data_IF_915899469906
#
_entry.id   IF_915899469906
#
_cell.length_a   1.000
_cell.length_b   1.000
_cell.length_c   1.000
_cell.angle_alpha   90.00
_cell.angle_beta   90.00
_cell.angle_gamma   90.00
#
_symmetry.space_group_name_H-M   'P 1'
#
loop_
_entity.id
_entity.type
_entity.pdbx_description
1 polymer ?
#
# COMPACT_ATOMS: atom_id res chain seq x y z
N UNK A 1 55.85 37.49 -5.58
CA UNK A 1 55.88 36.36 -5.61
C UNK A 1 56.28 35.54 -6.87
N UNK A 2 57.33 34.51 -6.98
CA UNK A 2 57.61 34.36 -8.57
C UNK A 2 56.61 33.42 -9.22
N UNK A 3 57.09 33.45 -10.85
CA UNK A 3 56.62 32.59 -11.87
C UNK A 3 57.84 31.18 -11.28
N UNK A 4 57.50 30.33 -11.90
CA UNK A 4 58.55 29.56 -12.57
C UNK A 4 57.43 28.16 -13.21
N UNK A 5 57.33 28.23 -14.50
CA UNK A 5 57.72 26.74 -15.17
C UNK A 5 58.75 26.12 -15.32
N UNK A 6 59.05 24.88 -15.20
CA UNK A 6 59.77 24.12 -15.89
C UNK A 6 59.82 22.87 -15.96
N UNK A 7 59.47 21.75 -16.58
CA UNK A 7 59.49 20.48 -17.13
C UNK A 7 60.63 19.66 -16.64
N UNK A 8 60.66 17.95 -15.66
CA UNK A 8 61.39 16.99 -15.49
C UNK A 8 60.22 16.13 -16.54
N UNK A 9 61.10 15.54 -17.47
CA UNK A 9 60.76 13.85 -17.63
C UNK A 9 61.64 12.26 -16.75
N UNK A 10 60.62 12.08 -16.64
CA UNK A 10 61.52 9.97 -16.80
C UNK A 10 60.41 9.32 -15.98
N UNK A 11 59.42 8.60 -16.79
CA UNK A 11 60.13 7.10 -16.92
C UNK A 11 59.78 6.52 -15.39
N UNK A 12 58.65 6.22 -14.97
CA UNK A 12 58.63 4.51 -14.68
C UNK A 12 57.33 3.73 -14.67
N UNK A 13 57.46 2.82 -15.55
CA UNK A 13 56.48 1.50 -15.65
C UNK A 13 55.85 1.10 -14.40
N UNK A 14 54.44 1.00 -14.46
CA UNK A 14 53.80 -0.02 -13.79
C UNK A 14 52.47 -0.55 -13.87
N UNK A 15 51.96 -1.06 -14.18
CA UNK A 15 50.72 -2.21 -15.23
C UNK A 15 49.37 -1.71 -14.45
N UNK A 16 48.73 -1.64 -14.57
CA UNK A 16 47.60 -1.97 -13.84
C UNK A 16 46.57 -2.25 -14.72
N UNK A 17 46.12 -3.47 -14.32
CA UNK A 17 44.90 -4.13 -14.46
C UNK A 17 43.68 -3.53 -15.74
N UNK A 18 43.22 -4.04 -16.54
CA UNK A 18 42.13 -3.18 -16.88
C UNK A 18 40.69 -3.36 -15.85
N UNK A 19 40.03 -2.46 -15.32
CA UNK A 19 38.75 -2.04 -15.23
C UNK A 19 38.29 -2.32 -16.34
N UNK A 20 37.22 -3.87 -16.21
CA UNK A 20 35.83 -3.98 -16.29
C UNK A 20 35.13 -2.91 -16.31
N UNK A 21 34.07 -2.58 -17.10
CA UNK A 21 33.30 -2.01 -16.77
C UNK A 21 31.63 -2.80 -16.26
N UNK A 22 31.47 -2.70 -14.93
CA UNK A 22 30.37 -3.42 -14.45
C UNK A 22 29.08 -2.75 -15.24
N UNK A 23 28.72 -2.94 -16.21
CA UNK A 23 27.07 -2.76 -16.55
C UNK A 23 26.78 -3.51 -16.46
N UNK A 24 25.81 -3.96 -15.30
CA UNK A 24 24.48 -4.46 -15.12
C UNK A 24 23.63 -3.76 -14.04
N UNK A 25 22.96 -2.20 -14.63
CA UNK A 25 21.97 -1.95 -13.64
C UNK A 25 21.33 -2.58 -14.12
N UNK A 26 20.44 -3.93 -13.74
CA UNK A 26 19.23 -4.81 -13.62
C UNK A 26 18.67 -4.27 -13.12
N UNK A 27 17.66 -2.79 -13.40
CA UNK A 27 16.38 -2.21 -12.40
C UNK A 27 15.23 -3.71 -12.77
N UNK A 28 15.15 -4.54 -11.20
CA UNK A 28 14.69 -5.68 -10.85
C UNK A 28 13.19 -4.32 -10.73
N UNK A 29 12.23 -3.72 -11.32
CA UNK A 29 11.21 -3.58 -11.00
C UNK A 29 10.41 -4.52 -9.98
N UNK A 30 10.62 -4.95 -8.72
CA UNK A 30 9.66 -5.99 -8.11
C UNK A 30 8.59 -5.51 -8.57
N UNK A 31 7.45 -6.00 -9.51
CA UNK A 31 6.14 -6.31 -9.55
C UNK A 31 5.44 -6.69 -8.27
N UNK A 32 4.62 -5.71 -8.13
CA UNK A 32 3.74 -5.71 -6.77
C UNK A 32 3.02 -6.48 -7.25
N UNK A 33 2.35 -7.70 -6.20
CA UNK A 33 1.28 -8.80 -6.35
C UNK A 33 -0.15 -8.07 -6.55
N UNK A 34 -0.99 -8.49 -7.63
CA UNK A 34 -2.47 -8.26 -7.60
C UNK A 34 -2.90 -8.55 -6.02
N UNK A 35 -4.45 -7.52 -6.06
CA UNK A 35 -5.38 -8.50 -4.46
C UNK A 35 -5.33 -9.93 -5.08
N UNK A 36 -5.76 -10.38 -6.40
CA UNK A 36 -5.70 -11.82 -6.46
C UNK A 36 -5.14 -12.79 -6.15
N UNK A 37 -3.71 -12.21 -6.38
CA UNK A 37 -2.26 -13.14 -6.51
C UNK A 37 -2.39 -13.01 -4.39
N UNK A 38 -2.34 -12.10 -4.09
CA UNK A 38 -2.19 -11.81 -2.45
C UNK A 38 -3.58 -13.04 -1.93
N UNK A 39 -4.67 -12.87 -2.43
CA UNK A 39 -5.77 -13.59 -1.74
C UNK A 39 -5.66 -15.31 -1.76
N UNK A 40 -4.70 -16.10 -2.86
CA UNK A 40 -4.35 -17.31 -3.11
C UNK A 40 -3.43 -17.90 -1.78
N UNK A 41 -3.04 -16.56 -1.24
CA UNK A 41 -1.76 -17.14 -0.04
C UNK A 41 -2.25 -16.63 1.20
N UNK A 42 -2.75 -15.73 1.53
CA UNK A 42 -3.55 -14.83 2.60
C UNK A 42 -4.01 -16.09 3.14
N UNK A 43 -3.36 -15.84 4.67
CA UNK A 43 -3.80 -16.67 5.86
C UNK A 43 -4.32 -16.49 6.80
N UNK A 44 -5.44 -16.99 7.30
CA UNK A 44 -6.71 -16.54 8.27
C UNK A 44 -5.72 -16.82 10.06
N UNK A 45 -4.66 -17.09 10.16
CA UNK A 45 -3.34 -17.89 11.26
C UNK A 45 -3.50 -16.44 11.92
N UNK A 46 -3.83 -15.14 13.16
CA UNK A 46 -2.93 -14.32 13.35
C UNK A 46 -2.06 -13.27 13.39
N UNK A 47 -2.14 -12.22 13.62
CA UNK A 47 -1.21 -10.76 13.33
C UNK A 47 -1.46 -10.56 12.02
N UNK A 48 -2.25 -9.59 11.40
CA UNK A 48 -2.06 -9.85 9.93
C UNK A 48 -1.32 -8.31 10.02
N UNK A 49 -0.96 -8.17 8.87
CA UNK A 49 -0.30 -6.19 8.61
C UNK A 49 -1.29 -5.21 8.49
N UNK A 50 -2.39 -5.07 9.17
CA UNK A 50 -3.75 -3.95 9.33
C UNK A 50 -3.40 -4.23 11.23
N UNK A 51 -3.13 -5.65 11.90
CA UNK A 51 -2.81 -5.42 12.95
C UNK A 51 -1.25 -4.72 13.48
N UNK A 52 -0.56 -4.58 12.67
CA UNK A 52 0.80 -4.19 12.89
C UNK A 52 0.53 -2.74 12.45
N UNK A 53 0.44 -2.41 11.74
CA UNK A 53 -0.29 -0.82 11.34
C UNK A 53 -1.05 -0.18 12.62
N UNK A 54 -2.15 -0.74 13.28
CA UNK A 54 -2.71 -1.17 14.45
C UNK A 54 -1.98 -0.25 15.74
N UNK A 55 -1.20 -1.20 15.73
CA UNK A 55 0.31 -1.12 16.91
C UNK A 55 1.13 -0.32 16.01
N UNK A 56 1.03 0.60 15.58
CA UNK A 56 2.22 1.55 14.64
C UNK A 56 3.57 0.94 14.76
N UNK A 57 3.72 -0.45 14.56
CA UNK A 57 5.11 -1.04 14.03
C UNK A 57 5.29 -0.95 12.61
N UNK A 58 4.47 -0.62 11.87
CA UNK A 58 4.41 -0.56 10.45
C UNK A 58 4.45 1.35 10.38
N UNK A 59 5.00 2.37 9.98
CA UNK A 59 4.82 3.66 9.21
C UNK A 59 3.28 3.49 8.60
N UNK A 60 2.80 3.65 8.68
CA UNK A 60 1.72 4.17 8.10
C UNK A 60 0.69 5.90 8.87
N UNK A 61 1.09 6.57 7.40
CA UNK A 61 -0.23 7.82 7.92
C UNK A 61 -1.36 7.82 7.74
N UNK A 62 -1.83 8.17 8.67
CA UNK A 62 -3.64 7.81 8.66
C UNK A 62 -4.21 9.14 8.08
N UNK A 63 -4.83 9.27 7.22
CA UNK A 63 -5.55 10.28 6.63
C UNK A 63 -6.90 10.17 8.05
N UNK A 64 -7.40 9.46 8.46
CA UNK A 64 -8.29 9.17 9.74
C UNK A 64 -8.32 8.53 10.70
N UNK A 65 -8.58 8.67 12.01
CA UNK A 65 -8.15 7.86 13.02
C UNK A 65 -9.80 8.41 13.99
N UNK A 66 -10.24 7.33 14.49
CA UNK A 66 -11.26 7.29 15.70
C UNK A 66 -10.47 5.96 16.75
N UNK A 67 -11.92 6.25 17.95
CA UNK A 67 -11.95 5.08 18.42
C UNK A 67 -12.65 3.60 18.40
N UNK A 68 -13.06 3.59 16.70
CA UNK A 68 -13.48 2.40 15.88
C UNK A 68 -12.44 1.81 15.17
N UNK A 69 -11.99 2.90 14.29
CA UNK A 69 -11.35 2.69 12.82
C UNK A 69 -10.65 3.40 12.81
N UNK A 70 -9.48 3.29 11.52
CA UNK A 70 -8.89 4.07 10.61
C UNK A 70 -9.03 4.12 9.69
N UNK A 71 -8.53 4.81 8.93
CA UNK A 71 -8.47 4.72 7.30
C UNK A 71 -6.57 5.61 6.58
N UNK A 72 -6.44 5.04 5.50
CA UNK A 72 -5.04 5.20 4.82
C UNK A 72 -4.99 4.46 3.58
N UNK A 73 -4.00 5.42 2.84
CA UNK A 73 -4.47 5.40 1.45
C UNK A 73 -3.66 3.66 1.56
N UNK A 74 -4.21 3.24 0.20
CA UNK A 74 -3.28 1.75 0.08
C UNK A 74 -2.25 1.49 -0.89
N UNK A 75 -1.68 0.78 -0.45
CA UNK A 75 0.12 1.02 -1.01
C UNK A 75 0.03 0.46 -2.23
N UNK A 76 -0.82 -0.03 -3.11
CA UNK A 76 -1.18 -0.18 -4.26
C UNK A 76 -2.37 0.13 -5.02
N UNK A 77 -2.44 1.62 -5.14
CA UNK A 77 -3.71 2.19 -5.56
C UNK A 77 -4.18 2.16 -6.94
N UNK A 78 -5.27 1.01 -7.20
CA UNK A 78 -6.50 1.06 -8.17
C UNK A 78 -7.13 2.46 -8.76
N UNK A 79 -6.67 3.12 -8.61
CA UNK A 79 -7.83 4.36 -8.91
C UNK A 79 -7.05 5.88 -8.20
N UNK A 80 -6.88 6.74 -9.12
CA UNK A 80 -6.37 7.91 -8.80
C UNK A 80 -6.31 8.44 -6.91
N UNK A 81 -7.74 7.92 -6.43
CA UNK A 81 -7.82 7.97 -5.17
C UNK A 81 -8.08 6.79 -4.71
N UNK A 82 -7.32 5.79 -3.68
CA UNK A 82 -7.61 4.72 -3.49
C UNK A 82 -6.92 4.45 -2.11
N UNK A 83 -7.99 4.66 -0.72
CA UNK A 83 -7.81 4.39 0.56
C UNK A 83 -8.53 3.15 1.26
N UNK A 84 -8.16 2.68 2.29
CA UNK A 84 -9.29 1.68 3.10
C UNK A 84 -9.29 2.27 4.32
N UNK A 85 -10.70 1.68 4.38
CA UNK A 85 -11.41 1.93 6.10
C UNK A 85 -11.28 0.60 6.52
N UNK A 86 -10.63 0.52 7.94
CA UNK A 86 -10.67 -0.53 8.53
C UNK A 86 -10.71 -0.49 10.41
N UNK A 87 -11.77 -1.20 10.87
CA UNK A 87 -11.83 -1.48 12.05
C UNK A 87 -10.63 -1.39 13.08
N UNK A 88 -10.68 -1.34 14.36
CA UNK A 88 -9.54 -1.43 14.90
C UNK A 88 -10.05 -3.02 15.66
N UNK A 89 -11.39 -3.05 15.70
CA UNK A 89 -11.40 -4.80 16.34
C UNK A 89 -11.39 -5.15 15.11
N UNK A 90 -10.40 -6.93 15.47
CA UNK A 90 -10.05 -7.68 14.66
C UNK A 90 -11.00 -8.71 14.48
N UNK A 91 -12.04 -7.87 13.40
CA UNK A 91 -12.93 -8.63 12.34
C UNK A 91 -11.80 -9.27 11.50
N UNK A 92 -11.95 -10.76 10.68
CA UNK A 92 -11.34 -11.47 9.73
C UNK A 92 -11.82 -11.20 8.76
N UNK A 93 -13.02 -10.87 8.55
CA UNK A 93 -13.78 -10.88 6.88
C UNK A 93 -15.15 -10.68 7.40
N UNK A 94 -15.98 -10.12 5.84
CA UNK A 94 -17.41 -9.47 6.26
C UNK A 94 -18.25 -10.77 6.74
N UNK A 95 -17.92 -12.43 6.20
CA UNK A 95 -18.57 -13.14 6.60
C UNK A 95 -18.30 -13.93 8.04
N UNK A 96 -17.36 -13.49 8.47
CA UNK A 96 -17.31 -13.71 10.31
C UNK A 96 -17.89 -12.36 11.04
N UNK A 97 -18.42 -11.25 11.08
CA UNK A 97 -18.95 -10.51 11.85
C UNK A 97 -20.37 -10.89 12.41
N UNK A 98 -20.75 -10.71 13.49
CA UNK A 98 -21.54 -11.29 14.04
C UNK A 98 -22.50 -9.96 14.57
N UNK A 99 -23.52 -10.02 15.43
CA UNK A 99 -24.68 -8.77 15.44
C UNK A 99 -23.86 -7.69 16.19
N UNK A 100 -23.31 -8.10 16.55
CA UNK A 100 -22.47 -7.18 18.20
C UNK A 100 -21.52 -5.94 17.34
N UNK A 101 -21.05 -6.34 15.93
CA UNK A 101 -20.31 -5.90 14.74
C UNK A 101 -21.45 -4.80 14.15
N UNK A 102 -22.32 -4.91 14.13
CA UNK A 102 -23.77 -3.42 13.28
C UNK A 102 -23.43 -2.35 13.74
N UNK A 103 -23.02 -1.41 14.54
CA UNK A 103 -22.37 -0.75 14.72
C UNK A 103 -20.93 -0.37 14.41
N UNK A 104 -20.01 -0.82 14.52
CA UNK A 104 -18.94 -0.57 13.94
C UNK A 104 -19.10 -0.77 12.15
N UNK A 105 -19.59 -2.05 11.84
CA UNK A 105 -19.91 -2.08 10.22
C UNK A 105 -20.70 -0.58 9.63
N UNK A 106 -21.70 -0.14 9.93
CA UNK A 106 -22.11 1.34 9.94
C UNK A 106 -21.11 2.25 10.01
N UNK A 107 -20.53 2.06 10.75
CA UNK A 107 -19.46 3.38 11.06
C UNK A 107 -18.20 3.47 10.28
N UNK A 108 -17.93 2.45 9.84
CA UNK A 108 -16.79 2.10 8.83
C UNK A 108 -17.51 2.70 7.54
N UNK A 109 -18.78 2.12 7.17
CA UNK A 109 -19.42 3.11 5.90
C UNK A 109 -19.83 4.79 5.93
N UNK A 110 -19.90 5.06 7.10
CA UNK A 110 -19.69 6.62 7.41
C UNK A 110 -18.84 7.29 7.32
N UNK A 111 -17.84 6.62 8.11
CA UNK A 111 -16.17 7.01 7.87
C UNK A 111 -15.84 7.16 6.25
N UNK A 112 -16.19 6.18 5.52
CA UNK A 112 -15.62 6.00 3.69
C UNK A 112 -16.20 7.45 3.02
N UNK A 113 -17.75 7.41 3.45
CA UNK A 113 -18.17 8.54 3.18
C UNK A 113 -17.65 9.73 3.27
N UNK A 114 -17.16 10.21 4.64
CA UNK A 114 -16.89 11.14 5.02
C UNK A 114 -15.53 11.76 4.15
N UNK A 115 -14.53 10.64 4.46
CA UNK A 115 -13.45 10.61 4.41
C UNK A 115 -13.03 10.63 2.47
N UNK A 116 -14.19 10.20 1.94
CA UNK A 116 -14.26 10.51 0.23
C UNK A 116 -14.26 11.94 -0.13
N UNK A 117 -15.44 12.28 0.53
CA UNK A 117 -15.81 14.02 0.60
C UNK A 117 -14.33 14.67 0.86
N UNK A 118 -13.71 14.37 2.02
CA UNK A 118 -12.72 15.27 2.37
C UNK A 118 -11.19 14.98 1.36
N UNK A 119 -11.43 13.50 0.79
CA UNK A 119 -10.08 13.23 -0.93
C UNK A 119 -11.14 13.39 -1.77
N UNK A 120 -11.47 15.10 -1.90
CA UNK A 120 -12.28 15.59 -3.26
C UNK A 120 -12.90 14.63 -4.23
N UNK A 121 -13.53 13.14 -3.68
CA UNK A 121 -14.20 12.92 -4.33
C UNK A 121 -15.77 12.92 -4.80
N UNK A 122 -16.23 14.02 -4.94
CA UNK A 122 -17.54 14.32 -5.11
C UNK A 122 -18.59 14.30 -6.26
N UNK A 123 -17.58 13.88 -7.34
CA UNK A 123 -18.31 12.95 -8.51
C UNK A 123 -18.53 11.49 -8.69
N UNK A 124 -18.57 10.73 -7.35
CA UNK A 124 -18.76 9.69 -6.76
C UNK A 124 -17.71 8.67 -6.44
N UNK A 125 -18.05 7.57 -5.56
CA UNK A 125 -16.51 6.50 -5.35
C UNK A 125 -17.49 5.66 -5.58
N UNK A 126 -16.76 3.97 -5.17
CA UNK A 126 -16.98 2.70 -5.42
C UNK A 126 -16.44 2.31 -3.48
N UNK A 127 -17.28 1.98 -3.03
CA UNK A 127 -16.78 0.52 -1.93
C UNK A 127 -17.29 -0.67 -2.49
N UNK A 128 -15.69 -1.40 -2.02
CA UNK A 128 -15.49 -2.56 -2.27
C UNK A 128 -15.37 -3.49 -0.77
N UNK A 129 -15.92 -4.13 -0.57
CA UNK A 129 -15.37 -5.24 0.05
C UNK A 129 -15.21 -6.70 -0.13
N UNK A 130 -14.18 -7.60 -0.21
CA UNK A 130 -13.67 -8.52 -0.50
C UNK A 130 -14.03 -9.58 0.52
N UNK A 131 -14.44 -10.63 0.62
CA UNK A 131 -14.54 -11.81 1.25
C UNK A 131 -13.89 -13.09 0.72
N UNK A 132 -13.21 -14.16 1.46
CA UNK A 132 -12.18 -14.71 0.89
C UNK A 132 -11.47 -14.82 -0.18
N UNK A 133 -11.49 -16.43 -1.33
CA UNK A 133 -10.52 -16.31 -2.09
C UNK A 133 -10.95 -15.77 -3.15
N UNK A 134 -12.50 -16.18 -3.50
CA UNK A 134 -13.00 -15.59 -4.72
C UNK A 134 -13.26 -14.18 -4.87
N UNK A 135 -13.55 -13.60 -3.39
CA UNK A 135 -13.80 -12.37 -3.49
C UNK A 135 -12.57 -11.40 -3.47
N UNK A 136 -11.42 -12.27 -3.79
CA UNK A 136 -9.68 -11.62 -4.05
C UNK A 136 -9.60 -11.01 -2.69
N UNK A 137 -9.76 -11.36 -1.14
CA UNK A 137 -9.10 -11.03 -0.36
C UNK A 137 -7.78 -10.88 0.05
N UNK A 138 -7.18 -10.13 0.15
CA UNK A 138 -5.74 -9.93 0.36
C UNK A 138 -5.01 -10.10 1.43
N UNK A 139 -6.54 -9.56 2.78
CA UNK A 139 -5.70 -9.19 4.25
C UNK A 139 -6.60 -9.63 5.02
N UNK A 140 -6.83 -11.12 5.84
CA UNK A 140 -8.02 -11.67 7.29
C UNK A 140 -8.09 -10.53 7.87
N UNK A 141 -8.32 -9.17 7.37
CA UNK A 141 -8.67 -8.09 8.47
C UNK A 141 -9.35 -7.37 7.79
N UNK A 142 -10.97 -7.08 8.22
CA UNK A 142 -12.01 -6.57 7.57
C UNK A 142 -11.46 -4.85 7.03
N UNK A 143 -11.93 -4.77 5.57
CA UNK A 143 -11.86 -3.74 4.94
C UNK A 143 -12.30 -3.16 3.84
N UNK A 144 -13.11 -2.19 4.14
CA UNK A 144 -13.38 -1.37 2.77
C UNK A 144 -12.75 -0.68 1.69
N UNK A 145 -12.18 -0.86 0.49
CA UNK A 145 -11.90 -0.28 -0.39
C UNK A 145 -12.53 1.11 -0.58
N UNK A 146 -12.08 1.93 -0.47
CA UNK A 146 -12.82 2.95 -1.47
C UNK A 146 -11.96 3.81 -2.45
N UNK A 147 -12.78 3.88 -3.97
CA UNK A 147 -12.10 4.15 -4.62
C UNK A 147 -12.66 5.25 -5.46
N UNK A 148 -11.98 6.10 -6.07
CA UNK A 148 -12.53 7.64 -7.02
C UNK A 148 -11.49 7.91 -7.74
N UNK A 149 -11.64 9.22 -7.86
CA UNK A 149 -11.22 9.95 -9.20
C UNK A 149 -11.02 9.48 -10.34
N UNK A 150 -11.83 9.00 -11.14
CA UNK A 150 -12.31 8.13 -12.24
C UNK A 150 -13.34 7.57 -12.28
N UNK A 151 -13.83 7.10 -13.61
CA UNK A 151 -14.93 6.61 -13.89
C UNK A 151 -14.41 4.96 -13.44
N UNK A 152 -15.70 4.71 -12.60
CA UNK A 152 -15.79 3.14 -12.42
C UNK A 152 -16.37 1.90 -13.35
N UNK A 153 -15.71 0.83 -13.60
CA UNK A 153 -16.36 0.02 -15.05
C UNK A 153 -17.33 -0.92 -14.30
N UNK A 154 -18.27 -1.60 -14.98
CA UNK A 154 -18.93 -2.67 -14.51
C UNK A 154 -18.65 -3.99 -15.45
N UNK A 155 -18.81 -5.04 -15.42
CA UNK A 155 -18.92 -5.45 -13.89
C UNK A 155 -17.71 -5.10 -13.14
N UNK A 156 -17.67 -5.14 -11.75
CA UNK A 156 -16.65 -4.83 -10.90
C UNK A 156 -15.97 -5.85 -9.95
N UNK A 157 -15.34 -6.44 -10.79
CA UNK A 157 -14.53 -7.21 -11.07
C UNK A 157 -13.70 -7.65 -12.40
#
# INVERSE_FOLDING_TARGET
MNQFHCVINATKYFIRKPIKPLSYCLSYTRKMATEVEKAQSASHNGDTIFGKILRKEIPCKFIYEDDQCVAFHDLNPQAPTHFLVIPRKPISQLSKSEDDDKLVLGHLMLVAQKVAKEQGLDKGFRLVINDGKEGAQSVYHLHLHVLGGRQMQWPPG
#
